data_IF_955425237204
#
_entry.id   IF_955425237204
#
_cell.length_a   1.000
_cell.length_b   1.000
_cell.length_c   1.000
_cell.angle_alpha   90.00
_cell.angle_beta   90.00
_cell.angle_gamma   90.00
#
_symmetry.space_group_name_H-M   'P 1'
#
loop_
_entity.id
_entity.type
_entity.pdbx_description
1 polymer ?
#
# COMPACT_ATOMS: atom_id res chain seq x y z
N UNK A 1 -27.65 43.19 4.86
CA UNK A 1 -29.15 42.15 5.21
C UNK A 1 -30.05 42.16 3.91
N UNK A 2 -29.82 41.26 3.26
CA UNK A 2 -30.82 40.74 2.11
C UNK A 2 -31.85 39.75 2.58
N UNK A 3 -32.88 39.91 2.64
CA UNK A 3 -34.26 38.90 2.78
C UNK A 3 -35.32 40.25 3.07
N UNK A 4 -36.61 39.74 2.30
CA UNK A 4 -37.18 38.51 2.02
C UNK A 4 -37.91 37.89 0.84
N UNK A 5 -37.87 36.87 0.45
CA UNK A 5 -39.02 36.55 -0.64
C UNK A 5 -40.43 36.77 -0.43
N UNK A 6 -40.62 36.77 -2.09
CA UNK A 6 -41.94 36.36 -2.42
C UNK A 6 -41.92 35.57 -3.86
N UNK A 7 -42.72 34.71 -3.85
CA UNK A 7 -41.94 33.54 -4.66
C UNK A 7 -42.90 33.34 -6.13
N UNK A 8 -42.32 32.20 -7.28
CA UNK A 8 -43.24 31.78 -8.14
C UNK A 8 -42.48 30.13 -8.06
N UNK A 9 -43.78 29.23 -8.50
CA UNK A 9 -43.71 28.02 -8.76
C UNK A 9 -42.67 27.95 -9.35
N UNK A 10 -41.89 26.78 -9.56
CA UNK A 10 -41.14 25.48 -10.35
C UNK A 10 -42.39 24.11 -10.92
N UNK A 11 -42.57 24.57 -12.29
CA UNK A 11 -43.14 23.04 -12.78
C UNK A 11 -42.77 22.16 -13.46
N UNK A 12 -42.29 20.84 -13.45
CA UNK A 12 -41.41 20.12 -13.88
C UNK A 12 -41.89 19.70 -15.29
N UNK A 13 -41.07 19.93 -16.28
CA UNK A 13 -41.54 18.35 -17.28
C UNK A 13 -40.62 18.17 -18.21
N UNK A 14 -40.00 16.87 -18.51
CA UNK A 14 -39.23 16.36 -18.87
C UNK A 14 -39.07 16.46 -20.59
N UNK A 15 -37.90 17.38 -21.12
CA UNK A 15 -37.96 16.84 -21.86
C UNK A 15 -36.08 15.90 -22.76
N UNK A 16 -37.21 15.07 -23.92
CA UNK A 16 -36.27 14.15 -23.76
C UNK A 16 -34.75 13.92 -24.79
N UNK A 17 -34.10 12.92 -24.74
CA UNK A 17 -32.64 13.06 -25.31
C UNK A 17 -33.40 13.04 -27.04
N UNK A 18 -32.24 13.38 -27.86
CA UNK A 18 -32.50 12.92 -29.16
C UNK A 18 -31.18 13.26 -29.82
N UNK A 19 -30.33 13.07 -30.35
CA UNK A 19 -29.42 13.20 -31.19
C UNK A 19 -29.03 13.90 -32.86
N UNK A 20 -28.34 15.15 -32.84
CA UNK A 20 -27.31 15.55 -34.20
C UNK A 20 -28.29 15.23 -35.46
N UNK A 21 -27.31 15.59 -36.78
CA UNK A 21 -26.34 15.80 -36.83
C UNK A 21 -25.40 17.20 -37.63
N UNK A 22 -24.46 16.99 -38.44
CA UNK A 22 -23.78 18.06 -39.56
C UNK A 22 -23.94 19.45 -39.61
N UNK A 23 -22.68 19.87 -40.06
CA UNK A 23 -21.88 19.99 -40.79
C UNK A 23 -20.11 20.88 -40.03
N UNK A 24 -19.21 20.43 -41.15
CA UNK A 24 -18.41 21.74 -42.03
C UNK A 24 -18.44 22.87 -41.07
N UNK A 25 -17.26 23.73 -41.00
CA UNK A 25 -16.09 23.64 -41.35
C UNK A 25 -15.12 24.71 -40.85
N UNK A 26 -14.02 25.67 -41.02
CA UNK A 26 -12.67 25.18 -41.79
C UNK A 26 -11.26 25.59 -40.64
N UNK A 27 -10.26 25.17 -41.56
CA UNK A 27 -9.16 26.01 -41.50
C UNK A 27 -8.63 26.21 -40.28
N UNK A 28 -6.73 26.27 -40.01
CA UNK A 28 -6.19 26.78 -39.14
C UNK A 28 -5.39 28.47 -40.10
N UNK A 29 -4.94 29.07 -39.49
CA UNK A 29 -3.83 29.91 -39.44
C UNK A 29 -3.53 30.90 -38.41
N UNK A 30 -1.86 30.66 -38.20
CA UNK A 30 -0.72 30.92 -37.37
C UNK A 30 -0.99 32.51 -37.06
N UNK A 31 -1.02 33.44 -36.27
CA UNK A 31 -0.42 34.44 -36.27
C UNK A 31 -0.34 35.07 -34.60
N UNK A 32 0.79 35.23 -34.21
CA UNK A 32 1.39 35.54 -32.57
C UNK A 32 1.75 36.83 -32.55
N UNK A 33 1.23 37.99 -31.84
CA UNK A 33 1.77 39.44 -31.56
C UNK A 33 2.52 39.27 -30.14
N UNK A 34 3.52 40.01 -30.09
CA UNK A 34 4.30 40.43 -28.92
C UNK A 34 3.97 41.39 -28.67
N UNK A 35 3.90 41.79 -27.12
CA UNK A 35 3.08 43.34 -26.02
C UNK A 35 4.17 44.24 -26.24
N UNK A 36 2.92 45.33 -26.26
CA UNK A 36 3.14 46.83 -25.88
C UNK A 36 2.43 47.18 -24.48
N UNK A 37 3.13 48.15 -23.63
CA UNK A 37 2.87 48.23 -22.53
C UNK A 37 1.52 49.51 -22.31
N UNK A 38 0.53 49.37 -21.69
CA UNK A 38 0.34 50.38 -20.83
C UNK A 38 -0.38 50.37 -19.56
N UNK A 39 -0.80 51.07 -18.31
CA UNK A 39 -1.29 50.79 -17.19
C UNK A 39 -2.14 51.77 -17.41
N UNK A 40 -3.68 51.75 -16.56
CA UNK A 40 -3.63 51.85 -15.03
C UNK A 40 -4.74 50.80 -14.69
N UNK A 41 -4.26 50.54 -13.25
CA UNK A 41 -5.34 50.16 -12.83
C UNK A 41 -7.06 51.18 -12.27
N UNK A 42 -7.96 50.51 -12.01
CA UNK A 42 -7.89 50.34 -10.56
C UNK A 42 -9.26 48.60 -10.35
N UNK A 43 -9.02 48.33 -9.45
CA UNK A 43 -9.56 47.91 -8.01
C UNK A 43 -11.00 46.99 -8.63
N UNK A 44 -11.32 46.12 -8.16
CA UNK A 44 -12.18 45.22 -7.93
C UNK A 44 -12.97 43.37 -9.10
N UNK A 45 -13.01 42.67 -8.76
CA UNK A 45 -13.27 41.60 -9.65
C UNK A 45 -12.44 40.28 -9.29
N UNK A 46 -12.50 39.18 -8.26
CA UNK A 46 -11.80 38.20 -7.84
C UNK A 46 -12.88 37.16 -8.66
N UNK A 47 -12.41 36.74 -10.39
CA UNK A 47 -12.09 36.15 -10.71
C UNK A 47 -11.62 34.86 -10.38
N UNK A 48 -11.47 33.62 -10.17
CA UNK A 48 -10.61 32.78 -9.81
C UNK A 48 -10.39 32.10 -11.61
N UNK A 49 -9.46 32.25 -11.82
CA UNK A 49 -9.16 31.88 -12.69
C UNK A 49 -8.25 30.52 -12.03
N UNK A 50 -8.69 29.09 -12.94
CA UNK A 50 -9.14 27.82 -12.41
C UNK A 50 -7.00 27.42 -12.47
N UNK A 51 -6.80 27.70 -11.21
CA UNK A 51 -5.32 27.44 -11.13
C UNK A 51 -5.28 25.84 -11.65
N UNK A 52 -4.77 25.59 -13.13
CA UNK A 52 -4.42 24.08 -13.48
C UNK A 52 -3.88 23.30 -12.07
N UNK A 53 -4.27 22.42 -11.51
CA UNK A 53 -4.02 21.70 -10.48
C UNK A 53 -2.76 20.70 -10.91
N UNK A 54 -1.72 21.31 -11.08
CA UNK A 54 -0.53 20.73 -10.83
C UNK A 54 0.18 20.47 -9.70
N UNK A 55 -0.72 19.44 -9.43
CA UNK A 55 -0.91 18.23 -7.94
C UNK A 55 0.71 17.85 -8.71
N UNK A 56 1.80 18.45 -7.57
CA UNK A 56 3.35 17.69 -8.42
C UNK A 56 3.07 16.52 -7.75
N UNK A 57 3.39 15.28 -8.93
CA UNK A 57 2.63 13.76 -8.62
C UNK A 57 4.34 12.88 -7.91
N UNK A 58 4.17 13.46 -6.67
CA UNK A 58 5.14 12.97 -6.43
C UNK A 58 5.00 11.13 -5.85
N UNK A 59 5.10 10.42 -6.84
CA UNK A 59 4.37 8.98 -6.84
C UNK A 59 5.52 8.58 -7.85
N UNK A 60 6.09 7.98 -7.17
CA UNK A 60 7.66 7.02 -8.07
C UNK A 60 7.90 5.62 -6.88
N UNK A 61 8.05 5.46 -6.35
CA UNK A 61 8.62 4.47 -5.26
C UNK A 61 7.89 4.74 -3.67
N UNK A 62 7.81 6.14 -2.90
CA UNK A 62 7.53 5.43 -1.30
C UNK A 62 5.96 5.75 -0.97
N UNK A 63 4.97 5.88 -1.51
CA UNK A 63 3.63 5.57 -1.96
C UNK A 63 3.28 4.05 -1.78
N UNK A 64 4.23 3.54 -3.12
CA UNK A 64 4.13 1.94 -3.01
C UNK A 64 4.35 1.18 -1.59
N UNK A 65 6.07 1.78 -1.08
CA UNK A 65 6.79 1.30 0.13
C UNK A 65 5.61 1.77 1.31
N UNK A 66 4.93 2.42 1.58
CA UNK A 66 4.06 3.12 2.63
C UNK A 66 2.57 1.60 2.26
N UNK A 67 1.87 2.22 1.14
CA UNK A 67 1.10 1.05 1.00
C UNK A 67 1.32 -0.52 1.48
N UNK A 68 2.32 -1.21 0.98
CA UNK A 68 2.76 -2.21 1.54
C UNK A 68 3.36 -2.41 2.39
N UNK A 69 4.26 -2.40 3.29
CA UNK A 69 4.92 -2.64 4.44
C UNK A 69 5.18 -3.92 4.96
N UNK A 70 4.83 -4.61 3.83
CA UNK A 70 5.42 -6.22 4.40
C UNK A 70 6.84 -6.34 4.49
N UNK A 71 7.64 -5.51 4.39
CA UNK A 71 9.09 -5.68 4.82
C UNK A 71 9.52 -5.25 6.54
N UNK A 72 8.50 -4.41 6.67
CA UNK A 72 8.68 -3.89 7.93
C UNK A 72 7.79 -4.50 8.92
N UNK A 73 6.71 -5.24 8.92
CA UNK A 73 5.45 -5.84 9.57
C UNK A 73 5.55 -6.91 10.22
N UNK A 74 7.10 -7.91 9.61
CA UNK A 74 7.55 -9.02 10.00
C UNK A 74 7.02 -10.02 8.90
N UNK A 75 6.16 -9.33 7.76
CA UNK A 75 5.75 -10.99 6.87
C UNK A 75 6.81 -11.39 6.08
N UNK A 76 7.46 -10.91 5.34
CA UNK A 76 9.08 -11.26 4.32
C UNK A 76 9.81 -11.72 4.96
N UNK A 77 10.94 -10.66 5.83
CA UNK A 77 11.39 -10.75 7.48
C UNK A 77 10.96 -10.94 8.62
N UNK A 78 11.79 -12.06 9.40
CA UNK A 78 11.41 -11.84 10.94
C UNK A 78 12.86 -11.26 11.39
N UNK A 79 13.82 -10.94 10.96
CA UNK A 79 15.34 -10.40 11.71
C UNK A 79 15.19 -9.48 10.40
N UNK A 80 16.29 -7.94 10.82
CA UNK A 80 16.62 -7.63 9.63
C UNK A 80 18.76 -7.57 10.10
N UNK A 81 18.93 -7.70 9.49
CA UNK A 81 21.32 -7.23 9.94
C UNK A 81 21.15 -5.89 9.95
N UNK A 82 21.59 -5.63 11.24
CA UNK A 82 22.52 -4.30 11.47
C UNK A 82 23.77 -3.65 11.78
N UNK A 83 24.24 -2.90 11.64
CA UNK A 83 25.15 -2.41 12.54
C UNK A 83 24.99 -1.77 13.99
N UNK A 84 25.75 -1.86 14.73
CA UNK A 84 26.11 -1.03 16.19
C UNK A 84 25.34 0.08 16.30
N UNK A 85 26.06 1.04 15.34
CA UNK A 85 26.04 2.22 15.44
C UNK A 85 24.34 2.74 14.55
N UNK A 86 23.70 1.44 13.72
CA UNK A 86 22.40 1.51 13.46
C UNK A 86 21.64 1.48 14.48
N UNK A 87 21.67 0.66 15.02
CA UNK A 87 21.17 0.09 16.56
C UNK A 87 21.11 1.00 17.20
N UNK A 88 22.17 1.67 17.79
CA UNK A 88 22.19 2.88 18.81
C UNK A 88 21.56 3.90 18.67
N UNK A 89 21.08 4.67 16.78
CA UNK A 89 20.78 5.44 15.91
C UNK A 89 19.23 5.34 15.72
N UNK A 90 18.49 4.39 16.38
CA UNK A 90 16.89 3.59 16.19
C UNK A 90 15.92 4.38 17.69
N UNK A 91 15.45 4.91 17.28
CA UNK A 91 14.70 5.18 18.67
C UNK A 91 13.75 4.23 19.11
N UNK A 92 13.10 4.53 20.07
CA UNK A 92 12.06 3.21 20.85
C UNK A 92 12.74 1.59 21.15
N UNK A 93 11.81 0.84 21.39
CA UNK A 93 11.96 -0.05 21.98
C UNK A 93 12.37 -1.72 20.91
N UNK A 94 13.64 -1.26 20.48
CA UNK A 94 14.09 -1.77 19.74
C UNK A 94 15.14 -3.03 20.03
N UNK A 95 14.17 -4.35 19.95
CA UNK A 95 14.84 -5.55 20.02
C UNK A 95 16.00 -5.87 19.06
N UNK A 96 17.34 -5.97 19.42
CA UNK A 96 18.32 -6.52 18.80
C UNK A 96 18.74 -7.37 19.66
N UNK A 97 19.57 -8.55 19.14
CA UNK A 97 20.38 -9.74 19.15
C UNK A 97 21.04 -9.94 18.47
N UNK A 98 22.72 -10.66 19.02
CA UNK A 98 23.59 -11.16 18.35
C UNK A 98 23.15 -12.66 17.73
N UNK A 99 23.44 -13.12 16.47
CA UNK A 99 23.26 -14.77 16.51
C UNK A 99 24.54 -14.68 14.98
N UNK A 100 25.31 -15.74 14.96
CA UNK A 100 26.15 -16.16 14.03
C UNK A 100 27.19 -14.67 14.05
N UNK A 101 27.88 -14.82 14.69
CA UNK A 101 28.13 -13.36 14.86
C UNK A 101 28.35 -11.92 14.59
N UNK A 102 26.82 -12.48 13.93
CA UNK A 102 25.82 -10.76 13.35
C UNK A 102 24.51 -10.12 14.31
N UNK A 103 24.87 -8.89 14.26
CA UNK A 103 23.90 -8.51 15.08
C UNK A 103 22.48 -7.98 14.34
N UNK A 104 21.41 -8.26 15.12
CA UNK A 104 20.73 -8.23 14.02
C UNK A 104 19.00 -7.80 14.90
N UNK A 105 18.18 -6.99 14.40
CA UNK A 105 17.23 -6.51 14.76
C UNK A 105 15.78 -7.23 14.45
N UNK A 106 15.16 -7.71 15.50
CA UNK A 106 14.25 -8.53 15.46
C UNK A 106 12.50 -7.61 14.70
N UNK A 107 11.82 -7.88 13.54
CA UNK A 107 10.49 -7.84 12.70
C UNK A 107 9.33 -8.15 13.39
N UNK A 108 8.34 -7.50 13.25
CA UNK A 108 8.14 -6.17 13.02
C UNK A 108 8.97 -5.07 13.26
N UNK A 109 9.42 -4.06 12.66
CA UNK A 109 9.94 -2.58 13.34
C UNK A 109 9.46 -1.76 13.93
N UNK A 110 9.87 -1.76 15.34
CA UNK A 110 9.15 -0.14 16.21
C UNK A 110 8.54 0.89 15.31
N UNK A 111 9.42 1.05 14.21
CA UNK A 111 9.47 2.67 13.68
C UNK A 111 8.57 2.66 12.25
N UNK A 112 7.81 1.74 12.51
CA UNK A 112 6.51 1.16 11.31
C UNK A 112 5.28 2.17 11.53
N UNK A 113 4.74 3.10 11.37
CA UNK A 113 3.65 4.03 11.61
C UNK A 113 2.19 3.10 11.29
N UNK A 114 1.04 3.62 11.69
CA UNK A 114 -0.08 3.35 11.38
C UNK A 114 -0.83 3.39 10.45
N UNK A 115 -0.04 4.80 9.49
CA UNK A 115 -0.45 4.69 8.03
C UNK A 115 0.60 3.76 6.90
N UNK A 116 1.53 2.93 7.82
CA UNK A 116 2.62 2.30 6.77
C UNK A 116 3.70 3.20 6.73
N UNK A 117 4.14 4.36 7.06
CA UNK A 117 4.69 4.99 6.75
C UNK A 117 6.07 4.88 7.92
N UNK A 118 7.06 5.21 7.45
CA UNK A 118 8.65 4.69 8.15
C UNK A 118 9.28 6.15 9.45
N UNK A 119 8.49 6.01 10.46
CA UNK A 119 9.00 6.99 11.53
C UNK A 119 10.73 7.64 11.05
N UNK A 120 11.59 6.64 10.90
CA UNK A 120 13.25 6.69 10.88
C UNK A 120 13.38 6.52 8.96
N UNK A 121 12.69 7.75 8.75
CA UNK A 121 12.66 7.34 7.29
C UNK A 121 14.34 7.87 6.85
N UNK A 122 14.23 8.75 7.05
CA UNK A 122 16.13 9.36 6.64
C UNK A 122 17.06 8.76 7.44
N UNK A 123 17.03 7.91 9.08
CA UNK A 123 17.59 7.33 9.51
C UNK A 123 17.62 5.61 9.09
N UNK A 124 16.77 4.95 8.50
CA UNK A 124 16.76 3.84 7.65
C UNK A 124 18.29 3.14 7.82
N UNK A 125 18.24 1.67 8.56
CA UNK A 125 19.77 1.05 8.37
C UNK A 125 19.76 0.69 6.77
N UNK A 126 21.33 0.39 6.59
CA UNK A 126 21.67 0.07 5.40
C UNK A 126 21.06 -1.06 4.34
N UNK A 127 20.44 -1.64 5.64
CA UNK A 127 19.79 -3.29 4.71
C UNK A 127 18.24 -2.60 4.20
N UNK A 128 17.73 -2.02 5.02
CA UNK A 128 16.44 -1.33 4.14
C UNK A 128 16.35 -0.24 3.58
N UNK A 129 17.60 0.71 3.13
CA UNK A 129 17.73 1.91 2.27
C UNK A 129 18.45 0.78 1.00
N UNK A 130 19.05 -0.01 1.15
CA UNK A 130 19.60 -0.94 -0.04
C UNK A 130 18.32 -1.91 -0.88
N UNK A 131 17.61 -3.15 0.16
CA UNK A 131 16.74 -3.29 -0.57
C UNK A 131 15.92 -3.20 -1.23
N UNK A 132 15.50 -3.68 -2.66
CA UNK A 132 14.23 -3.64 -3.28
C UNK A 132 13.55 -5.03 -3.52
N UNK A 133 12.46 -4.98 -3.30
CA UNK A 133 11.64 -5.78 -3.89
C UNK A 133 11.07 -6.12 -5.40
N UNK A 134 11.04 -7.35 -5.70
CA UNK A 134 10.66 -7.22 -7.40
C UNK A 134 9.54 -6.49 -8.04
N UNK A 135 8.55 -5.72 -7.40
CA UNK A 135 7.61 -5.09 -7.60
C UNK A 135 8.04 -3.88 -7.42
N UNK A 136 8.56 -3.13 -6.07
CA UNK A 136 9.37 -1.82 -6.30
C UNK A 136 10.35 -1.86 -8.04
N UNK A 137 11.08 -3.07 -8.11
CA UNK A 137 11.88 -2.95 -9.04
C UNK A 137 11.59 -3.11 -10.15
N UNK A 138 9.79 -3.46 -10.69
CA UNK A 138 9.65 -3.14 -12.20
C UNK A 138 9.19 -1.68 -11.79
N UNK A 139 8.38 -1.54 -11.31
CA UNK A 139 7.75 -0.15 -11.30
C UNK A 139 8.61 1.27 -11.02
N UNK A 140 10.00 1.13 -10.45
CA UNK A 140 10.73 2.11 -10.72
C UNK A 140 11.77 2.19 -12.11
N UNK A 141 11.41 1.17 -12.95
CA UNK A 141 12.03 0.69 -14.35
C UNK A 141 11.06 1.17 -15.50
N UNK A 142 9.81 1.50 -14.47
CA UNK A 142 8.54 1.71 -16.03
C UNK A 142 7.73 0.57 -16.24
N UNK A 143 8.11 -0.44 -15.95
CA UNK A 143 7.80 -2.14 -16.51
C UNK A 143 6.70 -2.75 -16.01
N UNK A 144 5.96 -1.52 -14.59
CA UNK A 144 4.34 -2.03 -14.18
C UNK A 144 4.09 -0.27 -13.87
N UNK A 145 2.83 -0.34 -14.16
CA UNK A 145 1.76 1.30 -13.88
C UNK A 145 1.62 1.01 -12.84
N UNK A 146 1.91 2.70 -11.55
CA UNK A 146 2.11 2.55 -10.03
C UNK A 146 1.08 2.12 -9.78
N UNK A 147 -0.20 2.26 -10.49
CA UNK A 147 -2.05 1.94 -10.46
C UNK A 147 -1.91 0.48 -9.97
N UNK A 148 -1.52 -0.35 -10.90
CA UNK A 148 -0.99 -1.94 -10.93
C UNK A 148 -0.15 -2.52 -9.85
N UNK A 149 0.83 -1.64 -9.89
CA UNK A 149 1.42 -2.45 -8.43
C UNK A 149 0.84 -1.80 -7.37
N UNK A 150 -0.08 -0.66 -6.98
CA UNK A 150 -0.61 -0.85 -6.00
C UNK A 150 -1.79 -2.04 -5.73
N UNK A 151 -2.53 -2.33 -6.95
CA UNK A 151 -3.66 -3.69 -6.90
C UNK A 151 -3.04 -4.55 -6.33
N UNK A 152 -1.31 -4.88 -7.13
CA UNK A 152 -0.89 -6.10 -6.79
C UNK A 152 -0.60 -5.77 -5.12
N UNK A 153 -0.59 -5.03 -4.16
CA UNK A 153 -0.26 -4.77 -2.86
C UNK A 153 -1.60 -4.98 -2.05
N UNK A 154 -2.67 -4.36 -2.64
CA UNK A 154 -4.10 -4.67 -1.75
C UNK A 154 -4.09 -6.14 -2.20
N UNK A 155 -4.30 -6.77 -3.44
CA UNK A 155 -4.39 -8.70 -3.40
C UNK A 155 -3.39 -9.05 -2.77
N UNK A 156 -1.88 -8.66 -2.01
CA UNK A 156 -1.04 -8.99 -1.37
C UNK A 156 -1.68 -9.20 -0.04
N UNK A 157 -2.17 -8.25 0.43
CA UNK A 157 -3.01 -7.95 2.21
C UNK A 157 -3.96 -8.66 2.06
N UNK A 158 -4.97 -8.61 0.79
CA UNK A 158 -6.36 -9.66 0.87
C UNK A 158 -5.88 -10.86 1.10
N UNK A 159 -4.90 -11.29 0.22
CA UNK A 159 -4.50 -13.14 0.62
C UNK A 159 -3.62 -13.00 2.16
N UNK A 160 -3.05 -12.48 2.20
CA UNK A 160 -2.87 -12.32 3.82
C UNK A 160 -3.79 -12.98 4.69
N UNK A 161 -5.09 -11.95 4.72
CA UNK A 161 -5.73 -11.47 5.29
C UNK A 161 -6.74 -13.17 5.35
N UNK A 162 -6.80 -13.51 4.18
CA UNK A 162 -7.69 -15.04 4.03
C UNK A 162 -6.54 -15.83 4.50
N UNK A 163 -5.64 -16.33 4.32
CA UNK A 163 -4.60 -16.86 4.59
C UNK A 163 -4.55 -16.77 6.50
N UNK A 164 -4.49 -15.58 7.04
CA UNK A 164 -4.58 -15.24 8.30
C UNK A 164 -6.15 -15.94 9.04
N UNK A 165 -7.39 -15.61 8.61
CA UNK A 165 -8.04 -16.04 9.17
C UNK A 165 -8.73 -17.21 9.10
N UNK A 166 -8.87 -18.00 8.03
CA UNK A 166 -8.83 -19.24 7.61
C UNK A 166 -7.76 -19.88 8.58
N UNK A 167 -6.55 -19.57 9.29
CA UNK A 167 -5.66 -20.77 9.93
C UNK A 167 -5.97 -20.05 11.29
N UNK A 168 -6.47 -19.20 11.56
CA UNK A 168 -7.22 -18.23 13.29
C UNK A 168 -8.72 -19.56 13.36
N UNK A 169 -9.26 -19.74 12.50
CA UNK A 169 -10.57 -20.20 12.46
C UNK A 169 -10.47 -21.56 12.61
N UNK A 170 -9.52 -22.02 11.85
CA UNK A 170 -9.15 -23.85 11.91
C UNK A 170 -8.04 -23.89 13.39
N UNK A 171 -7.84 -23.11 14.21
CA UNK A 171 -6.57 -23.36 15.54
C UNK A 171 -8.04 -23.29 16.54
N UNK A 172 -8.49 -24.24 17.17
CA UNK A 172 -9.16 -24.88 18.43
C UNK A 172 -8.20 -24.17 19.88
N UNK A 173 -8.99 -23.81 20.84
CA UNK A 173 -8.44 -23.43 22.40
C UNK A 173 -7.56 -21.86 22.14
N UNK A 174 -6.87 -21.83 23.17
CA UNK A 174 -6.16 -20.88 23.52
C UNK A 174 -5.20 -20.47 22.70
N UNK A 175 -4.20 -21.39 22.01
CA UNK A 175 -3.56 -21.18 20.86
C UNK A 175 -4.05 -20.29 19.30
N UNK A 176 -5.65 -20.34 19.45
CA UNK A 176 -6.08 -19.04 18.65
C UNK A 176 -5.81 -17.61 19.17
N UNK A 177 -5.67 -17.72 20.67
CA UNK A 177 -5.09 -16.12 21.19
C UNK A 177 -3.87 -15.50 20.99
N UNK A 178 -2.77 -16.44 20.76
CA UNK A 178 -1.25 -16.55 20.75
C UNK A 178 -1.09 -15.73 19.87
N UNK A 179 -1.03 -14.33 19.78
CA UNK A 179 -0.02 -13.27 19.38
C UNK A 179 -0.40 -13.28 17.98
N UNK A 180 -0.83 -13.82 17.50
CA UNK A 180 -0.64 -14.43 15.36
C UNK A 180 -0.81 -12.75 14.95
N UNK A 181 -0.08 -11.97 14.85
CA UNK A 181 0.22 -10.90 13.84
C UNK A 181 0.41 -11.36 11.86
N UNK A 182 0.53 -12.42 12.07
CA UNK A 182 0.53 -12.40 10.41
C UNK A 182 0.37 -14.03 10.33
N UNK A 183 -0.13 -13.89 8.71
CA UNK A 183 -0.60 -15.36 8.36
C UNK A 183 0.20 -16.92 9.03
N UNK A 184 1.95 -16.56 8.32
CA UNK A 184 2.77 -17.16 8.92
C UNK A 184 2.92 -17.85 10.45
N UNK A 185 2.57 -16.85 11.38
CA UNK A 185 2.58 -17.03 12.55
C UNK A 185 0.85 -17.87 12.31
N UNK A 186 0.19 -17.62 12.01
CA UNK A 186 -0.92 -18.20 12.79
C UNK A 186 -1.33 -20.04 11.70
N UNK A 187 -0.71 -19.90 10.98
CA UNK A 187 -0.52 -21.35 10.16
C UNK A 187 1.09 -22.19 10.71
N UNK A 188 1.46 -21.55 11.33
CA UNK A 188 2.39 -22.52 13.04
C UNK A 188 2.16 -22.42 13.94
N UNK A 189 0.67 -21.68 14.34
CA UNK A 189 0.00 -22.00 15.33
C UNK A 189 -1.10 -23.41 15.21
N UNK A 190 -1.66 -23.52 13.84
CA UNK A 190 -2.36 -24.48 13.47
C UNK A 190 -1.43 -25.36 13.19
N UNK A 191 -0.41 -25.54 12.71
CA UNK A 191 0.35 -27.05 12.34
C UNK A 191 1.40 -27.56 13.34
N UNK A 192 1.37 -26.51 14.65
CA UNK A 192 2.02 -27.19 16.32
C UNK A 192 0.42 -27.47 17.15
N UNK A 193 -0.82 -27.01 17.22
CA UNK A 193 -2.32 -27.57 17.53
C UNK A 193 -2.50 -28.95 17.01
N UNK A 194 -2.77 -28.83 15.34
CA UNK A 194 -2.45 -29.98 14.69
C UNK A 194 -1.62 -31.57 15.10
N UNK A 195 -0.63 -31.08 15.21
CA UNK A 195 0.49 -31.85 15.99
C UNK A 195 0.48 -32.60 17.28
N UNK A 196 -0.50 -31.79 17.88
CA UNK A 196 -0.43 -32.37 19.30
C UNK A 196 -1.85 -32.76 19.53
N UNK A 197 -2.97 -32.36 18.62
CA UNK A 197 -4.67 -32.87 18.74
C UNK A 197 -5.23 -33.20 17.11
N UNK A 198 -4.97 -34.00 16.35
CA UNK A 198 -4.86 -34.16 15.14
C UNK A 198 -6.21 -34.55 14.82
N UNK A 199 -6.98 -35.21 15.90
CA UNK A 199 -8.31 -35.43 15.78
C UNK A 199 -9.67 -34.63 16.02
N UNK A 200 -8.78 -33.12 16.95
CA UNK A 200 -9.96 -32.18 17.14
C UNK A 200 -9.67 -31.08 16.18
N UNK A 201 -8.96 -30.96 15.21
CA UNK A 201 -8.45 -30.48 14.12
C UNK A 201 -8.93 -30.47 12.68
N UNK A 202 -10.46 -30.07 12.34
CA UNK A 202 -11.48 -30.38 11.08
C UNK A 202 -10.32 -30.40 10.14
N UNK A 203 -9.87 -31.93 9.55
CA UNK A 203 -9.54 -31.59 7.79
C UNK A 203 -9.78 -30.69 7.24
N UNK A 204 -10.97 -30.47 6.54
CA UNK A 204 -11.44 -29.55 5.61
C UNK A 204 -10.40 -28.12 5.86
N UNK A 205 -11.15 -27.92 7.30
CA UNK A 205 -10.14 -26.17 7.76
C UNK A 205 -8.98 -26.06 7.56
N UNK A 206 -8.45 -27.23 8.45
CA UNK A 206 -7.02 -27.23 7.84
C UNK A 206 -6.30 -27.44 6.58
N UNK A 207 -6.70 -27.85 5.59
CA UNK A 207 -6.97 -27.95 4.28
C UNK A 207 -7.33 -26.44 3.48
N UNK A 208 -8.27 -26.14 3.60
CA UNK A 208 -8.66 -24.68 3.69
C UNK A 208 -7.65 -23.81 3.59
N UNK A 209 -7.32 -23.77 5.05
CA UNK A 209 -5.99 -22.94 5.89
C UNK A 209 -4.95 -22.98 5.06
N UNK A 210 -4.32 -24.05 4.73
CA UNK A 210 -3.19 -24.40 4.18
C UNK A 210 -3.26 -24.07 2.82
N UNK A 211 -3.91 -23.75 1.84
CA UNK A 211 -4.60 -23.29 0.50
C UNK A 211 -4.10 -21.85 0.41
N UNK A 212 -4.65 -21.47 1.04
CA UNK A 212 -4.69 -19.92 1.15
C UNK A 212 -3.54 -19.57 1.41
N UNK A 213 -2.99 -19.88 2.60
CA UNK A 213 -1.34 -19.67 3.01
C UNK A 213 -0.52 -20.34 1.22
N UNK A 214 -0.64 -20.76 1.05
CA UNK A 214 0.55 -21.73 -0.30
C UNK A 214 0.28 -20.28 -1.25
N UNK A 215 -1.16 -20.25 -1.26
CA UNK A 215 -1.62 -19.40 -2.47
C UNK A 215 -0.69 -17.61 -2.40
N UNK A 216 -1.33 -17.12 -1.06
CA UNK A 216 -0.41 -15.73 -0.57
C UNK A 216 1.10 -16.16 -0.90
N UNK A 217 1.50 -17.45 -0.44
CA UNK A 217 2.96 -17.37 -0.53
C UNK A 217 3.43 -17.32 -2.20
N UNK A 218 2.63 -18.15 -2.86
CA UNK A 218 3.38 -18.24 -4.53
C UNK A 218 3.35 -16.84 -5.10
N UNK A 219 2.03 -15.86 -4.70
CA UNK A 219 2.10 -14.73 -4.91
C UNK A 219 3.15 -13.54 -4.75
N UNK A 220 3.78 -14.15 -3.32
CA UNK A 220 4.88 -12.97 -2.86
C UNK A 220 6.05 -13.48 -3.82
N UNK A 221 6.25 -14.80 -3.70
CA UNK A 221 7.45 -15.31 -4.54
C UNK A 221 7.34 -14.52 -5.97
N UNK A 222 6.05 -14.23 -6.93
CA UNK A 222 6.11 -14.02 -8.28
C UNK A 222 6.17 -12.35 -7.88
N UNK A 223 5.50 -11.82 -6.86
CA UNK A 223 5.77 -10.60 -6.79
C UNK A 223 6.81 -9.61 -5.96
N UNK A 224 7.38 -10.01 -4.86
CA UNK A 224 8.14 -9.56 -4.31
C UNK A 224 9.22 -10.53 -3.90
N UNK A 225 9.34 -11.31 -3.86
CA UNK A 225 10.84 -12.01 -3.64
C UNK A 225 10.81 -13.55 -3.88
N UNK A 226 11.36 -13.90 -5.32
CA UNK A 226 11.38 -15.24 -5.39
C UNK A 226 11.69 -16.10 -4.79
N UNK A 227 12.68 -16.15 -3.57
CA UNK A 227 13.23 -17.06 -2.80
C UNK A 227 12.19 -16.78 -1.33
N UNK A 228 11.07 -16.45 -1.23
CA UNK A 228 10.26 -16.09 -0.26
C UNK A 228 9.91 -17.84 0.07
N UNK A 229 10.14 -17.77 1.70
CA UNK A 229 10.02 -19.24 1.77
C UNK A 229 10.18 -20.68 1.51
N UNK A 230 11.32 -20.32 0.38
CA UNK A 230 11.35 -21.40 -0.75
C UNK A 230 12.28 -22.74 0.26
N UNK A 231 11.69 -23.88 -0.11
CA UNK A 231 12.40 -25.20 0.39
C UNK A 231 13.52 -25.37 0.46
N UNK A 232 14.95 -25.22 0.93
CA UNK A 232 15.86 -25.49 0.57
C UNK A 232 16.81 -27.00 0.33
#
# INVERSE_FOLDING_TARGET
>A
MVLSTCGVRINLTPIGVYKSPITAQLLCIVASPKPCLLAPYPSFGSFWSSAVSITVRFILSDGLCVSCSLCCNGTLFSRLAISQEEADRLEGDVEVFTRDEKLRMRLPCPQLGNDGACGCYLQRPETCRTYRCQLLKRNERGAIPNADALAIVKDLHAMQDKAKSAAIDATPGPERRKGNTNAAQAMRALKTARSKQPEVINKYLFQSAKFHFETFVRYVRLHLQPNFRKEK
#
